data_IF_906620983565
#
_entry.id   IF_906620983565
#
_cell.length_a   1.000
_cell.length_b   1.000
_cell.length_c   1.000
_cell.angle_alpha   90.00
_cell.angle_beta   90.00
_cell.angle_gamma   90.00
#
_symmetry.space_group_name_H-M   'P 1'
#
loop_
_entity.id
_entity.type
_entity.pdbx_description
1 polymer ?
#
# COMPACT_ATOMS: atom_id res chain seq x y z
N UNK A 1 20.20 30.75 -0.10
CA UNK A 1 18.97 31.57 0.39
C UNK A 1 18.13 31.16 -0.47
N UNK A 2 18.09 31.38 -1.76
CA UNK A 2 17.03 31.57 -2.49
C UNK A 2 16.41 30.21 -2.56
N UNK A 3 16.90 28.75 -3.21
CA UNK A 3 16.39 27.83 -3.17
C UNK A 3 15.35 27.13 -2.27
N UNK A 4 15.83 27.15 -1.15
CA UNK A 4 14.99 26.44 0.28
C UNK A 4 12.85 27.48 -0.04
N UNK A 5 13.38 28.43 -0.74
CA UNK A 5 11.84 28.87 -0.61
C UNK A 5 11.44 28.64 -1.73
N UNK A 6 11.51 28.37 -3.12
CA UNK A 6 11.02 27.81 -4.44
C UNK A 6 10.48 26.09 -3.44
N UNK A 7 10.45 25.53 -2.86
CA UNK A 7 10.57 24.06 -2.49
C UNK A 7 9.41 24.09 -1.71
N UNK A 8 9.42 25.14 -0.49
CA UNK A 8 8.30 25.42 0.03
C UNK A 8 7.18 25.71 -0.26
N UNK A 9 7.32 26.29 -1.56
CA UNK A 9 6.20 26.93 -2.45
C UNK A 9 5.31 25.84 -3.36
N UNK A 10 6.53 25.02 -3.97
CA UNK A 10 6.19 23.93 -4.78
C UNK A 10 5.38 23.03 -4.24
N UNK A 11 5.72 22.71 -2.88
CA UNK A 11 4.91 21.98 -2.08
C UNK A 11 3.99 22.09 -1.55
N UNK A 12 3.56 23.13 -0.88
CA UNK A 12 2.60 23.79 -0.66
C UNK A 12 1.48 23.86 -1.54
N UNK A 13 1.67 24.13 -3.00
CA UNK A 13 0.78 24.08 -4.05
C UNK A 13 0.11 22.84 -4.89
N UNK A 14 1.33 21.81 -4.41
CA UNK A 14 0.98 20.21 -4.77
C UNK A 14 -0.32 19.87 -3.82
N UNK A 15 -0.01 20.12 -2.15
CA UNK A 15 -0.90 19.63 -1.39
C UNK A 15 -2.33 20.70 -1.96
N UNK A 16 -1.92 21.92 -2.08
CA UNK A 16 -3.49 22.17 -2.15
C UNK A 16 -4.45 22.13 -3.73
N UNK A 17 -3.67 21.45 -4.58
CA UNK A 17 -4.09 20.86 -6.10
C UNK A 17 -4.61 19.66 -5.87
N UNK A 18 -4.17 18.96 -4.67
CA UNK A 18 -4.72 17.56 -4.13
C UNK A 18 -5.90 17.80 -3.52
N UNK A 19 -5.92 18.59 -2.43
CA UNK A 19 -7.05 18.76 -1.64
C UNK A 19 -7.84 19.41 -2.33
N UNK A 20 -7.81 20.37 -3.44
CA UNK A 20 -9.12 20.89 -4.55
C UNK A 20 -9.51 19.79 -5.81
N UNK A 21 -8.69 18.66 -5.86
CA UNK A 21 -9.06 17.93 -6.55
C UNK A 21 -10.14 16.81 -5.97
N UNK A 22 -9.89 16.56 -5.31
CA UNK A 22 -10.27 15.42 -3.49
C UNK A 22 -11.97 16.28 -3.29
N UNK A 23 -11.80 17.58 -3.62
CA UNK A 23 -13.30 18.12 -3.12
C UNK A 23 -14.41 18.52 -4.28
N UNK A 24 -14.03 18.41 -5.12
CA UNK A 24 -14.36 18.41 -6.59
C UNK A 24 -14.99 17.25 -6.41
N UNK A 25 -14.93 16.09 -6.35
CA UNK A 25 -15.50 14.97 -6.64
C UNK A 25 -16.45 15.10 -5.73
N UNK A 26 -16.71 15.73 -4.60
CA UNK A 26 -17.73 15.36 -3.45
C UNK A 26 -19.03 16.37 -4.04
N UNK A 27 -18.86 17.42 -5.63
CA UNK A 27 -19.82 18.51 -5.19
C UNK A 27 -20.70 18.47 -6.33
N UNK A 28 -20.34 17.13 -7.67
CA UNK A 28 -21.21 16.55 -8.45
C UNK A 28 -22.23 15.76 -8.46
N UNK A 29 -22.74 15.45 -6.99
CA UNK A 29 -23.87 14.21 -6.79
C UNK A 29 -25.28 15.01 -6.98
N UNK A 30 -25.17 16.29 -7.59
CA UNK A 30 -27.05 16.46 -7.40
C UNK A 30 -27.81 16.70 -9.03
N UNK A 31 -26.79 16.31 -9.91
CA UNK A 31 -27.19 16.40 -11.43
C UNK A 31 -27.82 14.73 -12.02
N UNK A 32 -26.97 13.93 -11.40
CA UNK A 32 -27.42 12.75 -11.83
C UNK A 32 -27.97 11.86 -11.41
N UNK A 33 -29.13 12.33 -10.71
CA UNK A 33 -30.41 11.27 -10.08
C UNK A 33 -31.82 11.24 -11.63
N UNK A 34 -31.50 11.96 -12.16
CA UNK A 34 -32.47 12.13 -13.36
C UNK A 34 -32.55 11.10 -14.13
N UNK A 35 -31.29 11.15 -14.95
CA UNK A 35 -30.85 9.96 -15.67
C UNK A 35 -30.57 8.72 -15.23
N UNK A 36 -30.46 8.28 -14.30
CA UNK A 36 -30.44 7.39 -13.92
C UNK A 36 -31.50 6.38 -13.56
N UNK A 37 -32.71 6.86 -13.36
CA UNK A 37 -33.88 6.28 -13.22
C UNK A 37 -34.15 6.00 -14.36
N UNK A 38 -34.63 6.32 -15.35
CA UNK A 38 -34.31 6.23 -16.44
C UNK A 38 -33.33 5.26 -17.11
N UNK A 39 -32.76 4.74 -17.09
CA UNK A 39 -31.83 3.95 -17.56
C UNK A 39 -32.29 2.36 -16.27
N UNK A 40 -32.72 2.84 -15.33
CA UNK A 40 -32.96 1.73 -14.41
C UNK A 40 -33.85 1.24 -14.81
N UNK A 41 -35.48 2.04 -15.34
CA UNK A 41 -36.63 1.72 -15.99
C UNK A 41 -36.21 0.82 -17.20
N UNK A 42 -35.82 1.20 -18.53
CA UNK A 42 -34.95 0.81 -19.05
C UNK A 42 -34.38 -0.72 -18.86
N UNK A 43 -33.62 -0.84 -18.02
CA UNK A 43 -33.13 -1.90 -17.37
C UNK A 43 -33.71 -2.92 -16.79
N UNK A 44 -35.35 -2.37 -16.34
CA UNK A 44 -36.19 -3.21 -15.44
C UNK A 44 -37.05 -3.96 -16.29
N UNK A 45 -37.34 -3.68 -17.74
CA UNK A 45 -38.10 -4.60 -18.55
C UNK A 45 -37.58 -5.73 -19.20
N UNK A 46 -36.67 -6.42 -18.35
CA UNK A 46 -35.88 -8.07 -18.72
C UNK A 46 -35.51 -8.55 -17.62
N UNK A 47 -36.54 -9.60 -17.41
CA UNK A 47 -36.44 -10.60 -16.38
C UNK A 47 -35.69 -10.70 -15.62
N UNK A 48 -35.88 -11.41 -13.87
CA UNK A 48 -34.85 -11.91 -12.89
C UNK A 48 -34.40 -10.53 -12.47
N UNK A 49 -34.93 -9.71 -11.26
CA UNK A 49 -34.66 -8.92 -10.51
C UNK A 49 -33.64 -9.61 -9.32
N UNK A 50 -34.27 -10.94 -9.11
CA UNK A 50 -33.35 -11.58 -7.79
C UNK A 50 -31.72 -11.78 -8.22
N UNK A 51 -31.33 -11.99 -9.65
CA UNK A 51 -30.30 -12.32 -9.96
C UNK A 51 -29.58 -11.43 -10.14
N UNK A 52 -29.50 -10.14 -10.52
CA UNK A 52 -29.03 -9.02 -10.61
C UNK A 52 -28.51 -8.58 -9.35
N UNK A 53 -29.37 -8.57 -8.49
CA UNK A 53 -29.36 -7.69 -7.19
C UNK A 53 -28.29 -8.91 -5.96
N UNK A 54 -27.95 -10.23 -5.93
CA UNK A 54 -27.45 -10.90 -6.39
C UNK A 54 -25.83 -11.24 -6.87
N UNK A 55 -25.91 -10.91 -8.14
CA UNK A 55 -25.04 -10.25 -8.79
C UNK A 55 -24.10 -9.31 -8.52
N UNK A 56 -24.30 -8.22 -8.00
CA UNK A 56 -24.01 -6.79 -7.68
C UNK A 56 -23.27 -6.95 -6.20
N UNK A 57 -24.46 -7.93 -5.37
CA UNK A 57 -23.83 -8.19 -4.20
C UNK A 57 -22.38 -8.71 -4.12
N UNK A 58 -22.19 -9.78 -4.89
CA UNK A 58 -21.18 -10.71 -5.36
C UNK A 58 -20.15 -10.19 -6.11
N UNK A 59 -20.24 -9.13 -6.90
CA UNK A 59 -19.23 -8.29 -7.31
C UNK A 59 -19.06 -7.11 -6.57
N UNK A 60 -19.64 -6.79 -5.25
CA UNK A 60 -19.64 -6.22 -4.52
C UNK A 60 -18.50 -7.29 -3.18
N UNK A 61 -18.37 -8.15 -3.00
CA UNK A 61 -17.93 -8.70 -1.81
C UNK A 61 -16.28 -8.86 -3.03
N UNK A 62 -16.43 -8.72 -4.26
CA UNK A 62 -15.41 -8.84 -4.55
C UNK A 62 -13.95 -7.58 -4.84
N UNK A 63 -15.04 -6.52 -4.78
CA UNK A 63 -14.33 -4.97 -4.98
C UNK A 63 -14.06 -5.14 -3.18
N UNK A 64 -14.93 -5.51 -2.40
CA UNK A 64 -15.23 -5.16 -0.92
C UNK A 64 -13.74 -5.98 -0.25
N UNK A 65 -13.41 -7.42 -0.94
CA UNK A 65 -12.74 -8.45 -0.43
C UNK A 65 -11.49 -7.56 -0.01
N UNK A 66 -10.95 -6.15 -0.07
CA UNK A 66 -9.62 -5.30 0.32
C UNK A 66 -10.43 -4.65 2.02
N UNK A 67 -11.49 -4.70 2.18
CA UNK A 67 -12.48 -3.86 3.09
C UNK A 67 -13.68 -4.72 3.63
N UNK A 68 -13.85 -5.59 2.99
CA UNK A 68 -15.29 -6.49 3.60
C UNK A 68 -14.37 -7.61 4.78
N UNK A 69 -15.17 -7.23 6.10
CA UNK A 69 -15.39 -7.88 7.44
C UNK A 69 -15.59 -9.45 7.48
N UNK A 70 -14.96 -10.88 7.55
CA UNK A 70 -15.42 -11.94 7.24
C UNK A 70 -16.41 -11.66 8.56
N UNK A 71 -17.29 -12.70 8.62
CA UNK A 71 -18.58 -13.20 9.92
C UNK A 71 -17.64 -13.56 10.38
N UNK A 72 -18.13 -13.89 12.22
CA UNK A 72 -17.60 -14.72 13.16
C UNK A 72 -17.64 -15.89 12.55
N UNK A 73 -16.88 -16.51 13.06
CA UNK A 73 -15.93 -17.82 12.79
C UNK A 73 -15.43 -17.89 11.59
N UNK A 74 -15.55 -16.66 10.34
CA UNK A 74 -15.43 -16.97 9.12
C UNK A 74 -13.61 -17.05 9.15
N UNK A 75 -12.80 -18.18 8.28
CA UNK A 75 -11.55 -17.86 7.80
C UNK A 75 -11.18 -17.31 6.37
N UNK A 76 -10.37 -17.32 6.57
CA UNK A 76 -10.04 -16.61 5.16
C UNK A 76 -8.28 -16.89 4.95
N UNK A 77 -7.80 -17.71 4.16
CA UNK A 77 -6.12 -17.71 3.59
C UNK A 77 -5.76 -17.11 2.48
N UNK A 78 -5.11 -16.34 1.91
CA UNK A 78 -4.85 -15.07 0.91
C UNK A 78 -3.36 -15.35 0.28
N UNK A 79 -2.98 -16.18 -0.63
CA UNK A 79 -1.26 -16.16 -1.38
C UNK A 79 -1.54 -14.63 -2.45
N UNK A 80 -0.24 -13.81 -2.08
CA UNK A 80 0.12 -12.54 -3.17
C UNK A 80 1.36 -13.24 -3.42
N UNK A 81 1.50 -12.53 -4.95
CA UNK A 81 2.79 -12.79 -5.42
C UNK A 81 2.74 -11.17 -5.61
N UNK A 82 3.95 -10.16 -5.27
CA UNK A 82 4.00 -9.02 -5.35
C UNK A 82 5.45 -8.38 -6.09
N UNK A 83 5.74 -8.14 -7.67
CA UNK A 83 6.69 -7.11 -7.61
C UNK A 83 6.70 -5.74 -7.65
N UNK A 84 8.47 -5.40 -7.53
CA UNK A 84 8.38 -3.63 -7.65
C UNK A 84 9.61 -3.62 -7.83
N UNK A 85 9.47 -2.48 -8.84
CA UNK A 85 11.03 -1.96 -9.47
C UNK A 85 11.24 -0.43 -8.87
N UNK A 86 12.24 -0.66 -8.74
CA UNK A 86 12.70 1.24 -7.98
C UNK A 86 14.33 1.09 -9.23
N UNK A 87 14.14 2.17 -9.85
CA UNK A 87 14.99 2.64 -10.46
C UNK A 87 15.86 3.84 -9.95
N UNK A 88 16.94 3.70 -9.89
CA UNK A 88 17.82 5.33 -8.73
C UNK A 88 19.35 5.79 -9.78
N UNK A 89 19.64 6.62 -10.58
CA UNK A 89 20.77 6.65 -10.91
C UNK A 89 21.63 7.66 -9.98
N UNK A 90 22.69 7.25 -9.37
CA UNK A 90 23.75 7.55 -9.19
C UNK A 90 24.83 8.13 -9.34
N UNK A 91 25.22 9.12 -8.96
CA UNK A 91 26.25 9.95 -9.87
C UNK A 91 27.56 9.97 -8.97
N UNK A 92 28.43 9.50 -9.08
CA UNK A 92 29.91 8.76 -8.84
C UNK A 92 30.55 10.24 -9.48
N UNK A 93 30.97 10.93 -8.03
CA UNK A 93 32.29 11.98 -8.54
C UNK A 93 33.36 11.76 -7.92
N UNK A 94 34.59 11.82 -8.64
CA UNK A 94 35.61 11.46 -7.99
C UNK A 94 36.70 12.78 -8.63
N UNK A 95 36.94 13.11 -7.13
CA UNK A 95 37.83 14.32 -7.16
C UNK A 95 38.83 13.98 -6.61
N UNK A 96 40.14 14.41 -7.95
CA UNK A 96 41.47 14.38 -7.51
C UNK A 96 42.14 15.73 -7.67
N UNK A 97 43.02 16.45 -6.53
CA UNK A 97 43.53 17.50 -6.56
C UNK A 97 42.45 18.67 -7.16
N UNK A 98 41.61 19.05 -6.55
CA UNK A 98 40.08 19.62 -6.67
C UNK A 98 39.95 19.62 -8.09
N UNK A 99 40.13 18.56 -9.02
CA UNK A 99 39.38 18.78 -10.35
C UNK A 99 38.58 17.72 -10.51
N UNK A 100 37.12 17.77 -11.07
CA UNK A 100 36.68 16.68 -11.23
C UNK A 100 37.14 15.74 -11.77
N UNK A 101 37.84 14.36 -11.82
CA UNK A 101 38.28 13.78 -12.78
C UNK A 101 37.48 12.78 -13.70
N UNK A 102 36.02 12.21 -12.96
CA UNK A 102 35.51 11.16 -13.56
C UNK A 102 33.87 11.38 -12.96
N UNK A 103 32.80 11.52 -13.62
CA UNK A 103 31.52 11.82 -13.61
C UNK A 103 30.58 10.55 -14.18
N UNK A 104 30.91 9.80 -13.46
CA UNK A 104 29.88 8.20 -14.28
C UNK A 104 28.68 8.07 -13.16
N UNK A 105 27.64 8.35 -14.32
CA UNK A 105 26.21 7.92 -13.96
C UNK A 105 26.01 6.52 -13.87
N UNK A 106 25.68 5.72 -12.81
CA UNK A 106 25.52 4.23 -12.68
C UNK A 106 24.18 4.40 -12.43
N UNK A 107 23.59 3.65 -13.55
CA UNK A 107 21.93 3.30 -13.05
C UNK A 107 21.85 2.34 -12.07
N UNK A 108 21.44 2.43 -11.08
CA UNK A 108 20.87 1.68 -10.21
C UNK A 108 20.02 1.00 -10.17
N UNK A 109 19.15 -0.44 -9.79
CA UNK A 109 17.93 -1.02 -10.19
C UNK A 109 17.43 -2.07 -8.87
N UNK A 110 16.69 -2.17 -8.43
CA UNK A 110 16.26 -2.82 -7.38
C UNK A 110 14.86 -3.65 -7.77
N UNK A 111 15.29 -5.18 -7.72
CA UNK A 111 14.07 -5.63 -8.24
C UNK A 111 13.61 -6.28 -6.89
N UNK A 112 12.24 -6.28 -6.52
CA UNK A 112 12.10 -6.95 -5.38
C UNK A 112 10.95 -7.50 -5.62
N UNK A 113 10.70 -9.22 -5.13
CA UNK A 113 9.43 -10.51 -5.40
C UNK A 113 9.26 -10.85 -4.08
N UNK A 114 8.16 -10.18 -3.73
CA UNK A 114 7.25 -10.54 -2.17
C UNK A 114 6.47 -11.64 -2.10
N UNK A 115 6.22 -12.86 -1.75
CA UNK A 115 5.68 -13.89 -1.42
C UNK A 115 4.91 -13.39 -0.28
N UNK A 116 3.96 -13.79 0.20
CA UNK A 116 2.77 -13.31 1.26
C UNK A 116 1.44 -14.45 1.43
N UNK A 117 1.61 -14.57 2.60
CA UNK A 117 0.20 -15.45 3.25
C UNK A 117 -0.25 -14.70 4.38
N UNK A 118 -1.72 -14.39 3.78
CA UNK A 118 -2.12 -13.81 5.01
C UNK A 118 -3.89 -14.24 5.10
N UNK A 119 -3.67 -14.55 6.61
CA UNK A 119 -4.67 -15.21 7.29
C UNK A 119 -5.83 -14.18 7.90
N UNK A 120 -6.82 -14.61 7.69
CA UNK A 120 -7.73 -13.75 8.29
C UNK A 120 -9.06 -14.41 9.10
N UNK A 121 -9.18 -13.91 10.50
CA UNK A 121 -10.27 -14.46 11.28
C UNK A 121 -11.47 -13.91 11.87
N UNK A 122 -12.31 -13.79 11.61
CA UNK A 122 -14.07 -13.14 11.85
C UNK A 122 -14.12 -13.64 13.01
N UNK A 123 -13.88 -12.54 13.97
CA UNK A 123 -13.75 -12.87 15.57
C UNK A 123 -15.48 -12.32 15.90
N UNK A 124 -15.64 -11.53 15.62
CA UNK A 124 -17.31 -11.20 15.37
C UNK A 124 -17.69 -10.73 14.14
N UNK A 125 -19.03 -10.27 13.59
CA UNK A 125 -19.44 -9.99 12.35
C UNK A 125 -18.98 -9.05 12.02
N UNK A 126 -18.30 -7.61 12.86
CA UNK A 126 -17.82 -6.48 12.59
C UNK A 126 -16.37 -6.26 13.26
N UNK A 127 -15.73 -7.49 13.54
CA UNK A 127 -14.11 -7.76 14.03
C UNK A 127 -13.54 -8.47 13.16
N UNK A 128 -12.80 -8.64 12.35
CA UNK A 128 -11.46 -9.57 11.44
C UNK A 128 -10.10 -8.92 12.20
N UNK A 129 -9.59 -9.95 12.96
CA UNK A 129 -8.00 -9.98 12.43
C UNK A 129 -7.31 -10.66 11.46
N UNK A 130 -5.70 -10.31 11.26
CA UNK A 130 -5.17 -10.41 10.20
C UNK A 130 -3.93 -10.60 10.94
N UNK A 131 -3.06 -11.55 10.15
CA UNK A 131 -1.73 -11.79 10.02
C UNK A 131 -0.98 -12.35 8.70
N UNK A 132 -0.08 -11.70 8.49
CA UNK A 132 0.77 -11.64 7.25
C UNK A 132 2.05 -11.49 7.45
N UNK A 133 2.43 -12.56 6.82
CA UNK A 133 3.71 -13.49 6.73
C UNK A 133 4.37 -13.19 5.14
N UNK A 134 5.20 -12.10 4.88
CA UNK A 134 5.95 -11.99 3.43
C UNK A 134 7.51 -12.83 3.47
N UNK A 135 7.41 -13.61 2.25
CA UNK A 135 9.24 -14.37 1.80
C UNK A 135 9.36 -12.97 0.80
N UNK A 136 10.28 -12.54 1.03
CA UNK A 136 11.15 -11.37 0.13
C UNK A 136 12.09 -11.80 -0.63
N UNK A 137 12.45 -11.90 -2.17
CA UNK A 137 13.74 -11.65 -2.76
C UNK A 137 13.75 -10.37 -3.26
N UNK A 138 15.09 -10.03 -2.75
CA UNK A 138 15.63 -8.72 -3.50
C UNK A 138 17.13 -9.01 -4.13
N UNK A 139 16.97 -8.15 -5.73
CA UNK A 139 18.25 -8.16 -6.22
C UNK A 139 18.49 -6.65 -6.58
N UNK A 140 19.42 -6.49 -6.26
CA UNK A 140 20.08 -5.01 -6.93
C UNK A 140 21.13 -5.42 -7.53
N UNK A 141 21.10 -4.50 -9.01
CA UNK A 141 21.58 -4.20 -10.46
C UNK A 141 23.27 -4.17 -10.08
N UNK A 142 23.52 -2.87 -9.54
CA UNK A 142 24.88 -2.29 -9.27
C UNK A 142 25.75 -3.26 -8.32
N UNK A 143 25.18 -3.87 -7.18
CA UNK A 143 26.02 -4.15 -6.69
C UNK A 143 25.95 -5.79 -7.04
N UNK A 144 25.06 -6.25 -7.69
CA UNK A 144 25.08 -7.49 -8.02
C UNK A 144 24.87 -8.58 -6.65
N UNK A 145 23.61 -8.13 -5.50
CA UNK A 145 23.77 -8.87 -4.32
C UNK A 145 22.33 -9.03 -4.66
N UNK A 146 21.99 -10.27 -3.93
CA UNK A 146 20.85 -10.93 -4.20
C UNK A 146 20.58 -11.61 -2.59
N UNK A 147 19.11 -11.52 -2.51
CA UNK A 147 18.49 -12.49 -1.15
C UNK A 147 17.37 -12.59 -0.95
N UNK A 148 17.21 -13.76 -0.28
CA UNK A 148 15.64 -14.26 -0.02
C UNK A 148 15.07 -14.77 1.38
N UNK A 149 14.91 -14.07 1.69
CA UNK A 149 14.47 -14.14 3.61
C UNK A 149 12.84 -13.87 3.78
N UNK A 150 12.76 -13.95 5.26
CA UNK A 150 11.23 -13.95 5.47
C UNK A 150 11.97 -12.39 5.83
N UNK A 151 10.28 -11.56 5.67
CA UNK A 151 10.22 -10.34 5.75
C UNK A 151 9.42 -9.63 7.38
N UNK A 152 8.95 -8.99 7.61
CA UNK A 152 8.51 -8.15 8.57
C UNK A 152 6.97 -9.00 8.83
N UNK A 153 6.52 -9.97 9.86
CA UNK A 153 5.05 -10.85 9.89
C UNK A 153 4.55 -9.44 10.59
N UNK A 154 3.12 -9.23 10.19
CA UNK A 154 2.04 -7.58 10.68
C UNK A 154 0.67 -8.95 10.89
N UNK A 155 0.25 -8.40 12.16
CA UNK A 155 -0.43 -8.84 12.80
C UNK A 155 -1.53 -7.53 12.86
N UNK A 156 -2.64 -7.42 12.21
CA UNK A 156 -3.49 -6.69 12.19
C UNK A 156 -5.35 -6.80 12.78
N UNK A 157 -5.79 -5.78 12.69
CA UNK A 157 -7.36 -5.80 12.92
C UNK A 157 -8.03 -4.72 12.43
N UNK A 158 -9.50 -5.11 12.08
CA UNK A 158 -10.17 -4.15 11.05
C UNK A 158 -11.25 -4.58 12.06
N UNK A 159 -12.16 -3.04 12.08
CA UNK A 159 -13.34 -3.23 12.63
C UNK A 159 -14.01 -2.17 12.14
N UNK A 160 -15.71 -2.93 12.06
CA UNK A 160 -16.51 -1.43 11.11
C UNK A 160 -17.28 -1.40 12.16
N UNK A 161 -16.98 0.03 12.56
CA UNK A 161 -18.30 0.48 14.10
C UNK A 161 -19.79 0.64 13.42
N UNK A 162 -19.99 0.57 12.23
CA UNK A 162 -21.58 0.63 11.86
C UNK A 162 -21.90 -0.78 11.04
N UNK A 163 -22.95 -1.04 11.15
CA UNK A 163 -23.81 -2.05 10.14
C UNK A 163 -23.54 -1.09 9.15
N UNK A 164 -23.66 -2.36 7.88
CA UNK A 164 -23.44 -2.02 6.81
C UNK A 164 -25.13 -1.67 6.71
N UNK A 165 -25.33 -0.18 5.69
CA UNK A 165 -26.75 -0.03 5.26
C UNK A 165 -26.43 0.10 3.38
N UNK A 166 -27.43 -0.59 2.44
CA UNK A 166 -27.38 -0.64 1.17
C UNK A 166 -27.58 1.24 1.08
N UNK A 167 -26.56 1.57 0.41
CA UNK A 167 -26.66 2.75 -0.02
C UNK A 167 -25.89 4.25 0.57
N UNK A 168 -25.96 3.21 1.95
CA UNK A 168 -24.97 4.47 2.99
C UNK A 168 -23.32 3.71 2.87
N UNK A 169 -22.77 4.77 3.00
CA UNK A 169 -21.29 4.39 3.32
C UNK A 169 -20.73 3.45 4.12
N UNK A 170 -19.85 2.33 3.88
CA UNK A 170 -19.34 1.60 5.09
C UNK A 170 -17.87 2.10 5.23
N UNK A 171 -18.01 2.08 6.96
CA UNK A 171 -16.94 3.02 7.56
C UNK A 171 -15.91 1.96 8.44
N UNK A 172 -14.46 1.61 7.86
CA UNK A 172 -13.78 0.59 8.53
C UNK A 172 -12.33 1.32 9.04
N UNK A 173 -12.25 1.05 10.21
CA UNK A 173 -11.03 1.46 11.25
C UNK A 173 -10.12 0.26 11.06
N UNK A 174 -9.08 0.58 10.82
CA UNK A 174 -7.60 -0.62 10.78
C UNK A 174 -6.73 -0.25 11.85
N UNK A 175 -6.06 -1.59 12.31
CA UNK A 175 -5.02 -0.99 13.41
C UNK A 175 -3.94 -2.77 13.15
N UNK A 176 -2.78 -2.05 12.65
CA UNK A 176 -1.66 -3.35 12.07
C UNK A 176 -0.65 -2.96 12.93
N UNK A 177 0.15 -3.83 13.46
CA UNK A 177 1.30 -4.15 14.08
C UNK A 177 2.48 -4.67 13.25
N UNK A 178 3.48 -4.02 13.01
CA UNK A 178 4.77 -5.20 11.96
C UNK A 178 6.01 -4.77 12.84
N UNK A 179 6.19 -6.36 13.26
CA UNK A 179 7.51 -6.80 13.57
C UNK A 179 8.54 -6.94 13.26
N UNK A 180 9.73 -6.75 13.50
CA UNK A 180 11.24 -6.96 12.69
C UNK A 180 11.56 -8.37 12.36
N UNK A 181 10.79 -9.10 12.17
CA UNK A 181 11.24 -10.17 11.88
C UNK A 181 12.18 -10.26 10.67
N UNK A 182 12.22 -9.44 9.89
CA UNK A 182 13.00 -9.32 8.23
C UNK A 182 14.31 -8.97 9.15
N UNK A 183 15.64 -9.05 7.86
CA UNK A 183 16.47 -9.17 8.00
C UNK A 183 16.58 -7.45 8.00
N UNK A 184 17.16 -6.49 8.82
CA UNK A 184 17.19 -5.40 9.28
C UNK A 184 18.01 -4.45 8.92
N UNK A 185 17.86 -3.34 7.39
CA UNK A 185 18.72 -2.51 7.23
C UNK A 185 20.02 -1.88 7.89
N UNK A 186 19.42 -1.82 9.76
CA UNK A 186 20.29 -1.01 10.38
C UNK A 186 21.69 -2.27 11.12
N UNK A 187 21.22 -3.60 10.53
CA UNK A 187 22.18 -4.44 11.50
C UNK A 187 23.17 -4.83 10.46
N UNK A 188 22.89 -4.79 9.34
CA UNK A 188 23.57 -5.77 8.25
C UNK A 188 24.34 -4.07 7.31
N UNK A 189 25.87 -4.51 7.01
CA UNK A 189 26.33 -4.11 6.01
C UNK A 189 25.91 -3.79 4.34
N UNK A 190 24.84 -2.59 4.22
CA UNK A 190 24.18 -2.64 2.64
C UNK A 190 25.15 -2.48 2.23
N UNK A 191 26.06 -2.78 1.67
CA UNK A 191 27.07 -2.58 0.76
C UNK A 191 27.42 -4.54 0.27
N UNK A 192 27.40 -4.94 1.66
CA UNK A 192 27.51 -6.68 1.00
C UNK A 192 26.41 -7.49 1.48
N UNK A 193 25.48 -6.84 1.82
CA UNK A 193 23.83 -7.55 1.79
C UNK A 193 22.72 -7.22 1.98
N UNK A 194 21.42 -7.25 1.18
CA UNK A 194 20.03 -6.67 0.93
C UNK A 194 19.67 -7.15 2.23
N UNK A 195 18.78 -5.83 2.57
CA UNK A 195 17.40 -6.20 3.63
C UNK A 195 16.46 -6.62 3.49
N UNK A 196 15.58 -7.37 4.43
CA UNK A 196 14.24 -7.67 4.11
C UNK A 196 13.09 -7.55 4.69
N UNK A 197 14.14 -6.75 6.06
CA UNK A 197 12.36 -5.91 6.67
C UNK A 197 12.68 -4.95 7.17
N UNK A 198 11.70 -3.76 7.83
CA UNK A 198 12.49 -2.56 8.14
C UNK A 198 13.26 -1.97 9.07
N UNK A 199 13.49 -3.25 9.91
CA UNK A 199 14.33 -3.04 11.57
C UNK A 199 14.29 -2.57 12.33
N UNK A 200 12.43 -2.20 12.83
CA UNK A 200 11.91 -1.66 13.53
C UNK A 200 10.24 -2.24 13.49
N UNK A 201 10.14 -2.03 15.21
CA UNK A 201 8.73 -2.35 15.01
C UNK A 201 7.85 -1.39 15.01
N UNK A 202 6.40 -1.16 14.26
CA UNK A 202 5.76 -0.23 14.26
C UNK A 202 4.24 -0.91 14.40
N UNK A 203 3.78 0.44 14.46
CA UNK A 203 1.88 0.56 14.32
C UNK A 203 1.45 1.53 13.49
N UNK A 204 0.33 1.03 12.72
CA UNK A 204 0.21 1.77 11.61
C UNK A 204 -1.50 1.77 12.18
N UNK A 205 -2.69 2.71 12.13
CA UNK A 205 -4.00 3.29 12.01
C UNK A 205 -4.71 3.61 10.73
N UNK A 206 -5.50 3.20 10.31
CA UNK A 206 -6.09 3.36 9.08
C UNK A 206 -7.74 3.37 9.33
N UNK A 207 -8.30 4.62 8.70
CA UNK A 207 -9.89 4.27 8.38
C UNK A 207 -9.78 4.67 6.61
N UNK A 208 -10.81 3.47 6.67
CA UNK A 208 -11.36 3.47 4.97
C UNK A 208 -13.03 3.40 4.91
N UNK A 209 -13.36 4.24 4.05
CA UNK A 209 -15.09 4.16 3.49
C UNK A 209 -14.84 4.15 1.92
N UNK A 210 -15.95 3.62 2.10
CA UNK A 210 -16.36 3.09 0.49
C UNK A 210 -17.65 3.05 0.26
N UNK A 211 -18.58 3.91 -0.58
CA UNK A 211 -19.61 4.03 -1.41
C UNK A 211 -19.97 3.36 -2.27
N UNK A 212 -21.14 2.73 -2.20
CA UNK A 212 -21.72 2.49 -3.54
C UNK A 212 -23.08 2.87 -4.27
N UNK A 213 -22.23 2.80 -5.50
CA UNK A 213 -23.19 4.21 -6.74
C UNK A 213 -23.19 3.16 -7.96
N UNK A 214 -23.80 2.02 -7.78
CA UNK A 214 -24.19 1.42 -8.78
C UNK A 214 -23.92 2.17 -10.44
N UNK A 215 -23.18 1.43 -11.10
CA UNK A 215 -21.92 0.20 -11.28
C UNK A 215 -20.83 0.45 -10.41
N UNK A 216 -20.55 1.85 -9.92
CA UNK A 216 -19.21 2.17 -9.48
C UNK A 216 -19.37 1.69 -8.33
N UNK A 217 -18.46 1.82 -7.36
CA UNK A 217 -18.18 1.50 -6.17
C UNK A 217 -16.65 2.67 -5.87
N UNK A 218 -17.23 3.76 -4.69
CA UNK A 218 -16.20 4.85 -4.76
C UNK A 218 -15.68 4.19 -3.36
N UNK A 219 -14.22 4.44 -3.26
CA UNK A 219 -13.29 4.23 -1.85
C UNK A 219 -12.51 5.13 -1.71
N UNK A 220 -11.93 5.40 -0.23
CA UNK A 220 -10.97 6.47 0.09
C UNK A 220 -10.52 5.49 1.27
N UNK A 221 -9.23 6.09 1.85
CA UNK A 221 -8.41 5.82 2.97
C UNK A 221 -7.43 6.44 3.60
N UNK A 222 -7.40 6.71 5.14
CA UNK A 222 -5.99 7.77 5.29
C UNK A 222 -5.79 6.92 6.44
N UNK A 223 -4.09 7.05 6.31
CA UNK A 223 -3.51 5.92 7.54
C UNK A 223 -2.14 7.06 7.92
N UNK A 224 -1.90 6.37 9.21
CA UNK A 224 -1.13 6.82 9.72
C UNK A 224 -0.09 5.76 10.30
N UNK A 225 1.25 6.02 10.55
CA UNK A 225 2.16 4.80 11.16
C UNK A 225 3.19 5.73 11.77
N UNK A 226 3.84 4.78 12.92
CA UNK A 226 4.39 5.30 14.02
C UNK A 226 5.48 4.37 14.16
N UNK A 227 6.94 4.27 13.80
CA UNK A 227 8.04 3.50 13.56
C UNK A 227 8.31 3.73 15.49
N UNK A 228 8.88 2.44 16.04
CA UNK A 228 9.61 2.75 17.30
C UNK A 228 10.79 3.12 17.00
N UNK A 229 11.20 3.69 18.18
CA UNK A 229 12.43 3.65 18.47
C UNK A 229 13.68 2.39 17.86
N UNK A 230 15.09 1.76 17.77
CA UNK A 230 15.34 0.89 17.41
C UNK A 230 16.63 1.02 18.18
N UNK A 231 16.86 0.72 19.68
CA UNK A 231 18.51 0.99 20.28
C UNK A 231 19.07 -0.12 20.15
N UNK A 232 20.39 -0.04 20.80
CA UNK A 232 21.59 -1.29 20.85
C UNK A 232 21.96 -1.78 19.57
N UNK A 233 21.98 -1.04 18.02
CA UNK A 233 22.86 -1.09 17.41
C UNK A 233 24.35 -1.04 17.74
N UNK A 234 25.32 -1.92 16.62
CA UNK A 234 26.96 -1.87 16.98
C UNK A 234 27.11 -2.07 15.18
N UNK A 235 26.23 -1.25 14.24
CA UNK A 235 26.68 -1.30 12.96
C UNK A 235 27.73 -0.12 12.50
N UNK A 236 28.61 -0.14 12.02
CA UNK A 236 29.61 0.77 11.14
C UNK A 236 28.75 1.02 10.41
N UNK A 237 29.13 2.69 10.21
CA UNK A 237 28.23 3.70 9.40
C UNK A 237 29.25 4.64 9.13
N UNK A 238 29.84 4.73 7.69
CA UNK A 238 30.67 6.16 7.49
C UNK A 238 32.06 6.17 8.54
N UNK A 239 32.22 5.31 8.87
CA UNK A 239 33.41 4.97 10.08
C UNK A 239 32.98 5.59 11.16
N UNK A 240 31.40 5.84 11.75
CA UNK A 240 30.70 5.76 12.89
C UNK A 240 30.03 4.64 13.58
N UNK A 241 30.28 3.99 14.56
CA UNK A 241 29.10 3.18 15.34
C UNK A 241 27.31 3.37 15.43
N UNK A 242 27.02 3.38 14.56
CA UNK A 242 24.82 3.24 14.85
C UNK A 242 24.96 2.82 15.89
N UNK A 243 24.01 3.67 16.96
CA UNK A 243 23.29 2.92 18.31
C UNK A 243 22.32 2.82 18.11
N UNK A 244 21.74 4.01 17.84
CA UNK A 244 19.78 4.42 17.74
C UNK A 244 19.51 4.73 16.42
N UNK A 245 18.07 4.25 15.96
CA UNK A 245 17.90 4.79 14.69
C UNK A 245 15.79 5.19 15.21
N UNK A 246 15.76 6.20 14.63
CA UNK A 246 14.54 7.10 15.05
C UNK A 246 13.71 7.19 13.84
N UNK A 247 13.07 5.96 13.17
CA UNK A 247 12.18 5.84 12.18
C UNK A 247 11.34 7.25 12.22
N UNK A 248 10.92 8.01 10.58
CA UNK A 248 10.15 8.94 10.76
C UNK A 248 8.50 8.21 10.79
N UNK A 249 7.41 9.01 11.05
CA UNK A 249 6.22 9.00 10.86
C UNK A 249 5.75 9.13 9.27
N UNK A 250 4.98 7.97 9.26
CA UNK A 250 4.51 7.84 7.69
C UNK A 250 2.74 8.45 8.04
N UNK A 251 2.44 9.07 6.68
CA UNK A 251 1.04 9.46 6.36
C UNK A 251 0.84 9.47 4.94
N UNK A 252 -0.47 8.35 4.80
CA UNK A 252 -0.66 7.51 3.54
C UNK A 252 -2.48 8.18 3.33
N UNK A 253 -2.74 8.47 2.14
CA UNK A 253 -4.26 8.78 1.71
C UNK A 253 -4.09 8.31 0.86
N UNK A 254 -5.69 7.46 0.27
CA UNK A 254 -5.77 6.82 -1.08
C UNK A 254 -7.34 7.47 -1.02
N UNK A 255 -7.42 7.16 -2.69
CA UNK A 255 -8.76 7.41 -2.64
C UNK A 255 -8.88 6.47 -4.43
N UNK A 256 -9.75 6.19 -4.85
CA UNK A 256 -9.95 5.46 -6.09
C UNK A 256 -11.73 4.98 -6.16
N UNK A 257 -11.62 4.38 -7.32
CA UNK A 257 -13.38 3.89 -7.82
C UNK A 257 -12.90 2.20 -8.35
N UNK A 258 -14.30 1.44 -8.30
CA UNK A 258 -13.89 0.49 -9.12
C UNK A 258 -15.44 0.36 -9.70
N UNK A 259 -14.89 -0.29 -10.60
CA UNK A 259 -16.14 -0.34 -11.86
C UNK A 259 -16.51 -1.78 -12.21
N UNK A 260 -17.55 -2.33 -12.42
CA UNK A 260 -17.77 -3.55 -12.76
C UNK A 260 -17.87 -4.02 -14.11
N UNK A 261 -17.06 -4.37 -15.08
CA UNK A 261 -17.12 -4.38 -16.07
C UNK A 261 -18.15 -5.61 -16.83
N UNK A 262 -18.12 -6.86 -16.20
CA UNK A 262 -19.05 -7.58 -16.15
C UNK A 262 -19.45 -8.31 -15.08
N UNK A 263 -20.45 -9.37 -14.86
CA UNK A 263 -20.07 -10.44 -13.98
C UNK A 263 -19.24 -11.16 -13.28
N UNK A 264 -18.68 -11.33 -14.24
CA UNK A 264 -16.57 -12.25 -13.87
C UNK A 264 -15.65 -11.01 -13.49
N UNK A 265 -15.71 -9.74 -13.91
CA UNK A 265 -14.66 -8.97 -14.09
C UNK A 265 -14.72 -7.55 -13.51
N UNK A 266 -13.87 -7.06 -12.80
CA UNK A 266 -13.78 -5.64 -12.06
C UNK A 266 -13.13 -4.84 -12.28
N UNK A 267 -13.26 -3.72 -12.93
CA UNK A 267 -11.48 -2.93 -12.67
C UNK A 267 -11.70 -1.96 -11.96
N UNK A 268 -10.58 -1.64 -11.09
CA UNK A 268 -10.31 -0.76 -10.14
C UNK A 268 -9.21 0.60 -10.43
N UNK A 269 -9.32 1.76 -10.01
CA UNK A 269 -8.51 2.55 -10.56
C UNK A 269 -8.40 3.34 -9.20
N UNK A 270 -7.27 3.58 -9.00
CA UNK A 270 -6.67 4.27 -7.86
C UNK A 270 -5.47 5.01 -7.01
N UNK A 271 -5.71 5.80 -6.85
CA UNK A 271 -4.37 6.92 -6.68
C UNK A 271 -4.18 6.78 -5.31
N UNK A 272 -2.63 7.08 -4.57
CA UNK A 272 -2.20 6.81 -3.08
C UNK A 272 -0.97 7.77 -3.12
N UNK A 273 -1.22 8.46 -2.46
CA UNK A 273 0.24 9.65 -2.17
C UNK A 273 0.66 9.29 -0.55
N UNK A 274 2.09 9.00 -0.03
CA UNK A 274 2.68 9.16 0.92
C UNK A 274 3.44 9.99 1.15
N UNK A 275 3.54 10.52 2.68
CA UNK A 275 4.42 11.15 2.96
C UNK A 275 5.02 10.41 4.49
N UNK A 276 6.37 11.04 4.70
CA UNK A 276 7.12 10.03 5.58
C UNK A 276 8.25 11.23 6.28
N UNK A 277 8.89 11.99 7.42
CA UNK A 277 9.09 12.35 8.10
C UNK A 277 10.28 12.15 7.84
N UNK A 278 11.40 13.25 8.51
CA UNK A 278 12.67 12.11 8.66
C UNK A 278 13.27 11.50 9.29
N UNK A 279 14.11 10.23 8.90
CA UNK A 279 14.38 8.86 9.75
C UNK A 279 16.03 9.43 10.44
N UNK A 280 16.08 9.73 11.71
CA UNK A 280 17.03 10.17 12.19
C UNK A 280 18.14 8.84 12.89
N UNK A 281 19.46 9.11 12.62
CA UNK A 281 20.70 7.91 13.35
C UNK A 281 21.42 8.72 14.10
N UNK A 282 21.31 8.07 15.00
CA UNK A 282 22.20 8.48 16.22
C UNK A 282 23.45 7.46 16.50
N UNK A 283 24.81 8.35 16.92
CA UNK A 283 26.20 7.39 16.40
C UNK A 283 26.67 7.65 17.66
N UNK A 284 27.59 6.72 18.01
CA UNK A 284 28.33 6.07 19.52
C UNK A 284 29.18 7.51 19.91
N UNK A 285 29.22 8.86 18.90
CA UNK A 285 30.42 10.07 19.22
C UNK A 285 29.37 11.26 19.39
N UNK A 286 27.80 10.92 19.79
CA UNK A 286 27.10 11.87 19.74
C UNK A 286 26.60 12.71 18.79
N UNK A 287 26.62 12.56 17.73
CA UNK A 287 26.64 12.79 16.35
C UNK A 287 24.79 12.43 15.81
N UNK A 288 24.46 13.26 15.21
CA UNK A 288 23.16 12.39 14.13
C UNK A 288 23.46 12.99 12.60
N UNK A 289 22.32 12.25 12.23
CA UNK A 289 22.29 12.37 10.87
C UNK A 289 20.89 12.16 10.21
N UNK A 290 20.38 12.93 9.87
CA UNK A 290 18.72 12.78 9.37
C UNK A 290 18.61 12.29 7.76
N UNK A 291 17.87 11.98 7.17
CA UNK A 291 17.52 11.52 5.77
C UNK A 291 16.91 12.55 5.70
N UNK A 292 15.79 13.44 3.98
CA UNK A 292 15.27 14.49 4.22
C UNK A 292 13.94 13.59 4.40
N UNK A 293 12.55 14.56 4.85
CA UNK A 293 11.04 13.96 4.20
C UNK A 293 11.27 13.20 3.06
N UNK A 294 10.43 12.20 2.34
CA UNK A 294 9.97 11.76 1.24
C UNK A 294 8.21 11.83 1.20
N UNK A 295 8.22 12.30 -0.41
CA UNK A 295 6.91 12.25 -1.17
C UNK A 295 6.64 11.11 -1.88
N UNK A 296 5.70 9.96 -1.69
CA UNK A 296 5.49 8.73 -2.80
C UNK A 296 4.27 8.91 -3.41
N UNK A 297 4.24 9.15 -4.36
CA UNK A 297 3.10 9.05 -5.26
C UNK A 297 2.79 8.21 -6.06
N UNK A 298 1.61 7.02 -6.07
CA UNK A 298 1.39 6.17 -7.13
C UNK A 298 -0.47 6.24 -7.75
N UNK A 299 0.18 5.56 -9.05
CA UNK A 299 -1.41 5.35 -9.48
C UNK A 299 -1.40 3.63 -9.55
N UNK A 300 -2.86 2.93 -9.35
CA UNK A 300 -2.75 1.75 -9.57
C UNK A 300 -4.36 0.93 -10.10
N UNK A 301 -4.01 0.22 -11.01
CA UNK A 301 -4.90 -0.35 -11.63
C UNK A 301 -5.07 -2.16 -11.09
N UNK A 302 -6.21 -2.30 -11.22
CA UNK A 302 -6.20 -4.00 -10.48
C UNK A 302 -7.93 -4.14 -11.18
N UNK A 303 -7.45 -5.37 -11.64
CA UNK A 303 -8.83 -6.39 -12.49
C UNK A 303 -8.84 -7.84 -11.56
N UNK A 304 -10.13 -7.47 -11.32
CA UNK A 304 -10.70 -8.42 -9.90
C UNK A 304 -11.39 -9.31 -11.43
N UNK A 305 -10.79 -10.81 -11.42
CA UNK A 305 -11.60 -11.57 -12.45
C UNK A 305 -12.03 -13.00 -11.23
N UNK A 306 -13.41 -13.39 -11.30
CA UNK A 306 -13.71 -14.33 -10.87
C UNK A 306 -13.55 -15.57 -11.44
N UNK A 307 -12.54 -16.37 -11.13
CA UNK A 307 -12.06 -17.50 -11.13
C UNK A 307 -13.30 -18.93 -11.29
N UNK A 308 -13.67 -18.55 -9.63
CA UNK A 308 -14.92 -19.97 -9.16
C UNK A 308 -15.92 -18.72 -8.97
N UNK A 309 -17.22 -19.15 -8.53
CA UNK A 309 -18.19 -18.45 -7.67
C UNK A 309 -18.09 -17.95 -6.38
N UNK A 310 -16.98 -18.36 -5.90
CA UNK A 310 -16.44 -17.85 -4.55
C UNK A 310 -15.01 -17.74 -4.55
N UNK A 311 -14.13 -17.42 -5.47
CA UNK A 311 -13.01 -17.60 -5.74
C UNK A 311 -12.84 -15.86 -6.77
N UNK A 312 -11.99 -14.70 -6.04
CA UNK A 312 -11.84 -14.00 -7.27
C UNK A 312 -9.74 -13.58 -7.00
N UNK A 313 -9.72 -13.98 -8.44
CA UNK A 313 -8.39 -13.49 -8.32
C UNK A 313 -7.84 -11.99 -8.58
N UNK A 314 -7.08 -10.89 -8.18
CA UNK A 314 -6.87 -10.07 -8.23
C UNK A 314 -5.36 -10.02 -8.88
N UNK A 315 -5.42 -9.41 -10.56
CA UNK A 315 -4.22 -8.81 -11.11
C UNK A 315 -4.21 -7.29 -10.90
N UNK A 316 -3.03 -6.62 -10.42
CA UNK A 316 -2.63 -5.49 -10.11
C UNK A 316 -1.61 -4.66 -10.77
N UNK A 317 -1.59 -3.49 -11.52
CA UNK A 317 -0.58 -3.15 -11.91
C UNK A 317 -0.38 -1.64 -11.28
N UNK A 318 0.72 -1.30 -11.40
CA UNK A 318 0.93 0.38 -10.93
C UNK A 318 2.28 0.82 -11.46
N UNK A 319 2.55 2.19 -11.34
CA UNK A 319 3.44 2.95 -11.29
C UNK A 319 3.63 4.22 -10.84
N UNK A 320 5.01 4.60 -10.43
CA UNK A 320 5.48 5.75 -9.60
C UNK A 320 4.96 7.05 -10.18
N UNK A 321 4.62 7.85 -9.16
CA UNK A 321 4.21 9.09 -9.57
C UNK A 321 5.28 10.26 -9.00
N UNK A 322 6.21 10.15 -8.35
CA UNK A 322 6.92 10.72 -7.70
C UNK A 322 8.49 10.07 -7.79
N UNK A 323 9.45 10.83 -7.44
CA UNK A 323 10.72 9.99 -7.53
C UNK A 323 11.01 9.01 -6.30
N UNK A 324 10.50 9.61 -4.87
CA UNK A 324 10.17 8.29 -4.14
C UNK A 324 9.24 7.02 -3.88
N UNK A 325 8.58 7.04 -5.35
CA UNK A 325 7.50 5.89 -5.55
C UNK A 325 8.38 4.77 -6.04
N UNK A 326 7.98 3.43 -6.32
CA UNK A 326 8.38 2.09 -6.76
C UNK A 326 8.13 2.77 -8.47
N UNK A 327 9.07 2.94 -9.46
CA UNK A 327 8.52 2.74 -10.99
C UNK A 327 7.61 2.23 -11.45
N UNK A 328 7.64 1.21 -10.81
CA UNK A 328 6.77 -0.39 -11.09
C UNK A 328 6.10 -0.90 -10.54
N UNK A 329 4.88 -1.76 -10.15
CA UNK A 329 4.59 -2.32 -9.13
C UNK A 329 3.81 -3.47 -10.09
N UNK A 330 3.76 -4.60 -9.82
CA UNK A 330 3.12 -6.10 -10.40
C UNK A 330 2.21 -6.43 -9.15
N UNK A 331 1.63 -7.36 -9.10
CA UNK A 331 0.60 -8.20 -8.21
C UNK A 331 -0.13 -9.11 -8.44
N UNK A 332 -0.40 -10.24 -8.01
CA UNK A 332 -1.38 -10.69 -8.06
C UNK A 332 -1.41 -12.16 -6.72
N UNK A 333 -3.08 -11.67 -6.53
CA UNK A 333 -3.27 -11.66 -5.05
C UNK A 333 -4.69 -13.42 -5.88
N UNK A 334 -4.37 -14.43 -4.65
CA UNK A 334 -5.63 -15.51 -4.98
C UNK A 334 -6.19 -16.16 -3.54
N UNK A 335 -7.40 -15.86 -3.10
CA UNK A 335 -7.89 -16.40 -2.00
C UNK A 335 -7.66 -17.99 -1.95
N UNK A 336 -7.12 -18.87 -0.94
CA UNK A 336 -7.40 -20.29 -1.14
C UNK A 336 -7.84 -20.69 -0.23
N UNK A 337 -9.07 -21.36 -0.59
CA UNK A 337 -10.02 -22.20 -0.37
C UNK A 337 -9.63 -23.28 1.13
N UNK A 338 -9.79 -22.72 2.16
CA UNK A 338 -9.55 -23.39 3.27
C UNK A 338 -10.67 -24.36 4.24
N UNK A 339 -11.52 -24.44 3.43
CA UNK A 339 -13.03 -24.64 3.90
C UNK A 339 -12.75 -26.28 3.52
N UNK A 340 -12.04 -26.75 2.92
CA UNK A 340 -11.68 -28.39 2.68
C UNK A 340 -10.46 -28.90 3.87
N UNK A 341 -10.23 -28.03 4.74
CA UNK A 341 -9.45 -28.32 5.23
C UNK A 341 -10.06 -28.34 7.21
N UNK A 342 -10.79 -28.74 7.21
CA UNK A 342 -12.17 -29.57 8.54
C UNK A 342 -11.19 -30.36 9.46
N UNK A 343 -10.92 -29.69 10.37
CA UNK A 343 -9.94 -30.51 11.52
C UNK A 343 -11.50 -30.65 12.79
#
# INVERSE_FOLDING_TARGET
MILGQKEKIMNSWIFRVVVLASAVLFISSVQAETNVDKARDALAKKSDDADSTRQLEEVFQAAEKNYSLLRSGGKSLNYSLDYSYISDSRIDIDIVNNVVRNLDINPSATHSFTNSFSFDYGVLNNLTLNARLPLSTRYDTQQSLSVTDWGDASFGLRWQPFAYVPGKATVTVSSTLSTKTGVSPYEIDNRLRLSTGSGTYSVSTGLSVSKVLDPIVLFGSLSSSYSFEQNGLNQVRGGRVLKTVQQGQSFSFSSGFSYSLSYDTSLSISTQIGYSTETTLFFSNGTSASSPDSVSGSMNFSLGIRVDPKTIMNVSFGFGLTEDASDLNMGVSYPIDIGAFTW
#
